data_IF_177548293198
#
_entry.id   IF_177548293198
#
_cell.length_a   1.000
_cell.length_b   1.000
_cell.length_c   1.000
_cell.angle_alpha   90.00
_cell.angle_beta   90.00
_cell.angle_gamma   90.00
#
_symmetry.space_group_name_H-M   'P 1'
#
loop_
_entity.id
_entity.type
_entity.pdbx_description
1 polymer ?
#
# COMPACT_ATOMS: atom_id res chain seq x y z
N UNK A 1 10.40 38.22 3.07
CA UNK A 1 9.50 37.53 2.82
C UNK A 1 9.23 35.85 2.90
N UNK A 2 9.72 35.52 3.93
CA UNK A 2 9.21 34.39 4.60
C UNK A 2 7.92 34.49 5.44
N UNK A 3 8.02 35.37 6.25
CA UNK A 3 6.54 35.40 7.02
C UNK A 3 5.18 35.87 6.45
N UNK A 4 5.75 36.16 5.01
CA UNK A 4 4.38 36.82 4.32
C UNK A 4 4.27 35.79 3.48
N UNK A 5 4.59 34.91 2.45
CA UNK A 5 5.04 33.66 1.67
C UNK A 5 4.70 32.40 1.93
N UNK A 6 5.32 32.12 2.86
CA UNK A 6 5.68 31.05 3.00
C UNK A 6 4.07 30.53 3.50
N UNK A 7 3.43 31.46 4.80
CA UNK A 7 2.03 30.99 5.20
C UNK A 7 1.08 30.83 4.74
N UNK A 8 1.21 31.78 3.00
CA UNK A 8 0.30 31.65 2.08
C UNK A 8 0.32 30.58 1.24
N UNK A 9 1.73 30.31 1.02
CA UNK A 9 1.69 28.87 0.42
C UNK A 9 1.72 28.01 0.77
N UNK A 10 1.66 27.56 2.35
CA UNK A 10 1.44 26.25 2.86
C UNK A 10 0.11 26.39 2.94
N UNK A 11 -0.77 27.49 3.27
CA UNK A 11 -2.34 27.21 3.07
C UNK A 11 -3.17 27.07 1.69
N UNK A 12 -2.00 27.14 0.90
CA UNK A 12 -2.34 27.41 -0.53
C UNK A 12 -1.84 25.46 -0.94
N UNK A 13 -1.18 25.20 -0.44
CA UNK A 13 -0.62 23.64 -0.62
C UNK A 13 -0.79 22.58 -0.19
N UNK A 14 -1.01 23.02 0.95
CA UNK A 14 -1.93 21.96 1.97
C UNK A 14 -3.35 21.04 1.15
N UNK A 15 -4.41 21.69 1.19
CA UNK A 15 -5.36 21.60 0.79
C UNK A 15 -4.87 19.99 -0.81
N UNK A 16 -4.08 20.69 -0.81
CA UNK A 16 -3.70 19.82 -2.58
C UNK A 16 -2.81 18.92 -2.16
N UNK A 17 -1.98 18.42 -1.29
CA UNK A 17 -1.67 17.61 -0.48
C UNK A 17 -2.08 16.62 -0.05
N UNK A 18 -3.32 16.87 0.73
CA UNK A 18 -4.43 15.90 1.16
C UNK A 18 -5.10 15.71 0.28
N UNK A 19 -5.29 16.15 -1.00
CA UNK A 19 -6.05 15.42 -1.79
C UNK A 19 -4.99 14.75 -2.77
N UNK A 20 -3.86 15.30 -3.08
CA UNK A 20 -2.78 13.91 -3.42
C UNK A 20 -3.34 12.30 -2.39
N UNK A 21 -2.84 12.76 -0.99
CA UNK A 21 -2.95 11.58 -0.06
C UNK A 21 -3.63 11.05 -0.08
N UNK A 22 -5.08 11.68 0.03
CA UNK A 22 -5.77 10.67 -0.46
C UNK A 22 -6.26 10.01 -1.56
N UNK A 23 -6.04 10.33 -2.71
CA UNK A 23 -5.90 9.63 -4.03
C UNK A 23 -4.98 8.35 -3.82
N UNK A 24 -3.62 8.74 -3.31
CA UNK A 24 -2.32 7.42 -3.22
C UNK A 24 -2.94 6.59 -1.87
N UNK A 25 -3.88 6.79 -1.15
CA UNK A 25 -4.56 5.94 -0.44
C UNK A 25 -5.44 5.29 -0.67
N UNK A 26 -6.45 5.53 -1.90
CA UNK A 26 -7.48 4.85 -2.86
C UNK A 26 -6.47 4.08 -3.92
N UNK A 27 -5.78 4.35 -4.37
CA UNK A 27 -5.79 3.86 -5.51
C UNK A 27 -4.44 2.16 -4.85
N UNK A 28 -3.86 2.90 -4.09
CA UNK A 28 -2.69 1.61 -3.09
C UNK A 28 -3.89 0.91 -2.26
N UNK A 29 -5.03 1.20 -1.44
CA UNK A 29 -5.82 0.24 -0.98
C UNK A 29 -7.28 -0.68 -2.23
N UNK A 30 -7.22 0.14 -3.42
CA UNK A 30 -8.02 -0.35 -4.34
C UNK A 30 -7.31 -1.92 -5.05
N UNK A 31 -5.40 -1.48 -5.26
CA UNK A 31 -4.72 -2.52 -5.65
C UNK A 31 -4.71 -3.80 -5.20
N UNK A 32 -4.56 -3.29 -3.70
CA UNK A 32 -4.68 -4.40 -2.53
C UNK A 32 -6.16 -5.51 -2.33
N UNK A 33 -6.81 -5.02 -2.63
CA UNK A 33 -8.12 -5.64 -2.26
C UNK A 33 -8.20 -5.91 -3.71
N UNK A 34 -8.49 -5.69 -5.08
CA UNK A 34 -8.47 -6.59 -6.24
C UNK A 34 -7.00 -7.89 -6.09
N UNK A 35 -5.90 -7.36 -5.67
CA UNK A 35 -5.16 -8.67 -5.67
C UNK A 35 -5.48 -10.07 -4.94
N UNK A 36 -5.78 -9.63 -3.91
CA UNK A 36 -6.56 -10.45 -2.93
C UNK A 36 -8.26 -11.53 -2.97
N UNK A 37 -8.87 -10.48 -4.06
CA UNK A 37 -10.13 -11.43 -4.95
C UNK A 37 -9.25 -12.24 -6.03
N UNK A 38 -8.64 -11.41 -6.87
CA UNK A 38 -8.18 -12.39 -7.54
C UNK A 38 -7.20 -13.80 -7.16
N UNK A 39 -6.40 -13.53 -6.71
CA UNK A 39 -5.10 -14.80 -5.85
C UNK A 39 -6.50 -15.80 -5.22
N UNK A 40 -7.39 -14.83 -4.60
CA UNK A 40 -8.78 -16.33 -4.36
C UNK A 40 -9.58 -16.78 -5.33
N UNK A 41 -9.74 -16.42 -6.10
CA UNK A 41 -9.99 -16.71 -7.29
C UNK A 41 -9.13 -17.93 -8.12
N UNK A 42 -8.31 -17.37 -8.37
CA UNK A 42 -6.95 -18.26 -8.94
C UNK A 42 -6.82 -19.87 -8.14
N UNK A 43 -6.76 -19.42 -6.56
CA UNK A 43 -6.32 -20.22 -5.82
C UNK A 43 -7.38 -21.36 -5.93
N UNK A 44 -9.05 -20.78 -5.79
CA UNK A 44 -10.50 -22.07 -5.91
C UNK A 44 -10.08 -22.68 -7.18
N UNK A 45 -9.49 -22.15 -8.42
CA UNK A 45 -8.98 -22.58 -9.49
C UNK A 45 -8.46 -23.77 -9.76
N UNK A 46 -7.47 -23.73 -9.03
CA UNK A 46 -6.17 -24.63 -8.93
C UNK A 46 -6.97 -25.98 -7.84
N UNK A 47 -7.70 -25.67 -6.71
CA UNK A 47 -8.02 -26.47 -6.01
C UNK A 47 -9.03 -26.88 -6.50
N UNK A 48 -10.07 -27.06 -7.74
CA UNK A 48 -10.87 -26.83 -8.36
C UNK A 48 -10.35 -28.12 -9.73
N UNK A 49 -9.26 -27.81 -9.80
CA UNK A 49 -8.68 -28.55 -10.76
C UNK A 49 -7.51 -29.71 -10.12
N UNK A 50 -7.07 -29.47 -9.17
CA UNK A 50 -6.00 -30.61 -8.33
C UNK A 50 -6.77 -31.78 -7.47
N UNK A 51 -7.49 -30.91 -6.66
CA UNK A 51 -8.11 -31.68 -5.69
C UNK A 51 -7.55 -31.71 -4.23
N UNK A 52 -6.60 -30.69 -4.44
CA UNK A 52 -5.52 -30.87 -3.28
C UNK A 52 -5.26 -29.28 -2.81
N UNK A 53 -6.39 -28.75 -1.83
CA UNK A 53 -6.86 -27.92 -1.16
C UNK A 53 -5.66 -27.15 -0.15
N UNK A 54 -5.17 -28.26 0.37
CA UNK A 54 -3.82 -27.79 1.47
C UNK A 54 -2.71 -27.73 0.41
N UNK A 55 -2.08 -27.70 -0.04
CA UNK A 55 -0.72 -27.49 -0.76
C UNK A 55 -0.97 -26.10 -1.36
N UNK A 56 -2.33 -25.80 -2.17
CA UNK A 56 -2.90 -24.32 -2.94
C UNK A 56 -2.90 -23.61 -1.86
N UNK A 57 -3.96 -22.80 -1.00
CA UNK A 57 -3.72 -22.71 0.50
C UNK A 57 -2.27 -22.22 1.18
N UNK A 58 -1.27 -23.47 1.17
CA UNK A 58 -0.29 -22.64 1.68
C UNK A 58 0.54 -22.52 1.12
N UNK A 59 0.46 -22.47 -0.49
CA UNK A 59 1.09 -21.05 -1.91
C UNK A 59 0.33 -19.63 -1.49
N UNK A 60 -1.08 -20.02 -1.52
CA UNK A 60 -1.45 -18.57 -1.41
C UNK A 60 -1.38 -17.68 0.10
N UNK A 61 -1.68 -18.43 1.08
CA UNK A 61 -0.56 -17.66 2.11
C UNK A 61 0.78 -16.86 2.26
N UNK A 62 1.43 -17.96 1.73
CA UNK A 62 2.86 -17.50 0.98
C UNK A 62 2.76 -16.37 0.68
N UNK A 63 2.48 -16.50 -1.22
CA UNK A 63 2.40 -15.20 -1.76
C UNK A 63 1.61 -13.94 -0.78
N UNK A 64 0.83 -13.88 -0.19
CA UNK A 64 0.11 -13.33 0.76
C UNK A 64 1.34 -12.38 1.57
N UNK A 65 1.70 -13.61 2.54
CA UNK A 65 3.25 -13.42 3.13
C UNK A 65 3.70 -12.22 2.57
N UNK A 66 4.05 -12.73 1.47
CA UNK A 66 5.47 -11.87 0.76
C UNK A 66 5.17 -10.66 0.34
N UNK A 67 3.85 -10.58 -0.53
CA UNK A 67 3.34 -8.94 -0.98
C UNK A 67 2.84 -8.26 0.21
N UNK A 68 2.65 -8.90 1.66
CA UNK A 68 2.85 -7.64 3.10
C UNK A 68 3.86 -7.59 3.29
N UNK A 69 4.84 -8.12 3.50
CA UNK A 69 5.89 -8.03 4.03
C UNK A 69 7.00 -7.10 3.30
N UNK A 70 7.06 -7.23 2.00
CA UNK A 70 7.45 -6.02 0.52
C UNK A 70 6.54 -4.65 1.36
N UNK A 71 5.41 -5.00 1.09
CA UNK A 71 4.75 -3.59 1.51
C UNK A 71 5.20 -2.67 3.15
N UNK A 72 5.25 -3.62 3.55
CA UNK A 72 5.47 -3.30 5.12
C UNK A 72 6.86 -2.83 5.74
N UNK A 73 8.06 -3.18 4.61
CA UNK A 73 9.26 -3.23 4.61
C UNK A 73 9.49 -2.20 3.59
N UNK A 74 8.76 -2.14 2.67
CA UNK A 74 8.74 -0.08 1.71
C UNK A 74 8.72 0.65 2.86
N UNK A 75 7.34 0.63 3.81
CA UNK A 75 6.74 1.12 4.36
C UNK A 75 7.40 2.01 5.60
N UNK A 76 8.17 1.45 6.33
CA UNK A 76 9.17 1.32 6.99
C UNK A 76 10.44 2.03 6.21
N UNK A 77 10.57 1.91 5.34
CA UNK A 77 11.85 2.27 4.45
C UNK A 77 11.59 3.78 4.46
N UNK A 78 10.46 3.65 3.69
CA UNK A 78 9.84 5.69 3.63
C UNK A 78 9.48 6.59 4.84
N UNK A 79 9.06 5.91 6.07
CA UNK A 79 8.78 6.32 6.99
C UNK A 79 10.43 6.56 7.79
N UNK A 80 11.32 5.65 7.61
CA UNK A 80 13.15 5.77 7.93
C UNK A 80 13.43 7.12 7.23
N UNK A 81 13.22 7.39 6.36
CA UNK A 81 13.61 8.46 5.14
C UNK A 81 13.02 9.67 5.51
N UNK A 82 11.49 9.46 5.81
CA UNK A 82 10.88 11.25 6.27
C UNK A 82 11.73 11.17 7.97
N UNK A 83 11.53 10.49 8.82
CA UNK A 83 11.61 10.66 9.53
C UNK A 83 13.22 11.41 9.88
N UNK A 84 14.25 10.76 9.09
CA UNK A 84 15.99 11.65 8.55
C UNK A 84 15.25 12.97 8.01
N UNK A 85 14.31 13.44 7.61
CA UNK A 85 14.24 14.91 6.70
C UNK A 85 13.63 15.50 7.34
N UNK A 86 12.66 15.25 8.34
CA UNK A 86 11.84 16.18 9.24
C UNK A 86 12.17 15.88 10.78
N UNK A 87 12.81 17.10 11.33
CA UNK A 87 13.15 17.07 12.34
C UNK A 87 11.66 17.10 13.33
N UNK A 88 11.11 16.34 14.54
CA UNK A 88 11.17 16.75 15.67
C UNK A 88 11.96 16.47 16.67
#
# INVERSE_FOLDING_TARGET
MIYIIMPQALKRALPTLVGEMIALVKDSSLVSVISITDLTKVGREIVANTFSPFETWLIVAAVYFTITFTLTALGHKIESRMKKQGGM
#
